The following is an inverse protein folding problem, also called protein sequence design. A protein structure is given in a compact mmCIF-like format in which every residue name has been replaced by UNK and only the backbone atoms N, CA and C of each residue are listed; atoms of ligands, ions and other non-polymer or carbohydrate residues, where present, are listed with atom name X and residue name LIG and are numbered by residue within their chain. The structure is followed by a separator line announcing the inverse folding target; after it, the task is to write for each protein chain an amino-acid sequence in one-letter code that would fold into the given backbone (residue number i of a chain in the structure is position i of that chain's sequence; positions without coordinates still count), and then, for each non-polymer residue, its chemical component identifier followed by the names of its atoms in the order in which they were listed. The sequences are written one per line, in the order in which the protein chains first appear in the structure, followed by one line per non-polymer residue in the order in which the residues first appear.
data_IF_204259930043
#
_entry.id   IF_204259930043
#
_cell.length_a   1.000
_cell.length_b   1.000
_cell.length_c   1.000
_cell.angle_alpha   90.00
_cell.angle_beta   90.00
_cell.angle_gamma   90.00
#
_symmetry.space_group_name_H-M   'P 1'
#
loop_
_entity.id
_entity.type
_entity.pdbx_description
1 polymer ?
#
# COMPACT_ATOMS: atom_id res chain seq x y z
N UNK A 1 -8.13 -29.61 -6.78
CA UNK A 1 -8.49 -28.35 -7.23
C UNK A 1 -8.63 -27.32 -6.22
N UNK A 2 -10.06 -27.98 -5.47
CA UNK A 2 -10.54 -26.96 -4.11
C UNK A 2 -9.29 -26.38 -3.23
N UNK A 3 -8.47 -26.97 -2.10
CA UNK A 3 -7.31 -27.35 -1.39
C UNK A 3 -6.76 -26.32 -2.56
N UNK A 4 -6.46 -26.84 -3.67
CA UNK A 4 -5.60 -25.93 -4.12
C UNK A 4 -5.73 -24.59 -4.97
N UNK A 5 -6.75 -24.38 -5.12
CA UNK A 5 -7.88 -23.03 -5.29
C UNK A 5 -7.93 -22.05 -3.95
N UNK A 6 -7.97 -22.65 -2.64
CA UNK A 6 -8.08 -21.89 -1.44
C UNK A 6 -6.62 -21.22 -1.33
N UNK A 7 -6.00 -22.51 -0.92
CA UNK A 7 -4.84 -21.98 -0.43
C UNK A 7 -3.95 -21.00 -1.39
N UNK A 8 -4.22 -21.05 -2.56
CA UNK A 8 -3.19 -19.84 -3.72
C UNK A 8 -4.46 -18.47 -3.54
N UNK A 9 -5.59 -18.64 -3.39
CA UNK A 9 -6.37 -17.60 -3.50
C UNK A 9 -6.19 -16.84 -2.03
N UNK A 10 -6.39 -18.00 -1.10
CA UNK A 10 -5.68 -17.18 0.41
C UNK A 10 -4.46 -16.35 0.42
N UNK A 11 -3.25 -17.14 0.18
CA UNK A 11 -2.08 -16.41 -0.17
C UNK A 11 -2.18 -14.65 -1.12
N UNK A 12 -2.56 -15.22 -1.82
CA UNK A 12 -2.82 -14.10 -2.72
C UNK A 12 -3.72 -12.97 -2.20
N UNK A 13 -4.56 -12.99 -1.59
CA UNK A 13 -5.68 -11.88 -0.80
C UNK A 13 -4.73 -11.45 0.73
N UNK A 14 -3.79 -12.33 0.92
CA UNK A 14 -3.18 -11.76 2.34
C UNK A 14 -2.06 -11.56 1.69
N UNK A 15 -1.12 -11.56 0.16
CA UNK A 15 -0.02 -10.59 0.32
C UNK A 15 -0.49 -9.31 -0.65
N UNK A 16 -1.50 -9.01 -1.14
CA UNK A 16 -2.61 -8.11 -1.32
C UNK A 16 -2.63 -7.20 -0.20
N UNK A 17 -3.31 -7.88 1.12
CA UNK A 17 -3.47 -7.12 1.55
C UNK A 17 -2.42 -6.15 2.83
N UNK A 18 -1.05 -7.27 2.82
CA UNK A 18 -0.22 -6.83 3.34
C UNK A 18 0.35 -5.74 2.37
N UNK A 19 0.83 -5.85 1.66
CA UNK A 19 0.97 -4.96 0.40
C UNK A 19 -0.10 -3.28 0.32
N UNK A 20 -0.81 -3.16 1.40
CA UNK A 20 -1.79 -1.91 1.41
C UNK A 20 -0.60 -0.38 1.44
N UNK A 21 -1.11 0.27 0.69
CA UNK A 21 -0.40 1.77 0.80
C UNK A 21 -0.45 2.32 2.14
N UNK A 22 -0.22 1.75 3.29
CA UNK A 22 -0.10 2.39 4.65
C UNK A 22 1.41 2.64 4.10
N UNK A 23 2.12 3.83 5.21
CA UNK A 23 3.51 4.47 5.46
C UNK A 23 3.78 3.44 6.44
N UNK A 24 4.70 2.56 5.92
CA UNK A 24 5.25 1.67 6.18
C UNK A 24 6.97 1.58 6.75
N UNK A 25 7.51 1.22 7.82
CA UNK A 25 8.94 1.62 8.00
C UNK A 25 9.46 -0.36 7.12
N UNK A 26 10.34 0.25 6.48
CA UNK A 26 11.09 -0.87 5.75
C UNK A 26 12.64 -0.61 6.47
N UNK A 27 13.83 -1.83 6.37
CA UNK A 27 14.91 -1.84 6.05
C UNK A 27 16.08 -0.82 5.55
N UNK A 28 15.22 -0.93 4.03
CA UNK A 28 15.63 -0.14 3.20
C UNK A 28 15.18 1.51 3.19
N UNK A 29 13.98 1.64 3.75
CA UNK A 29 13.67 2.95 3.97
C UNK A 29 13.09 3.30 5.59
N UNK A 30 14.17 3.95 6.43
CA UNK A 30 13.42 3.81 7.72
C UNK A 30 12.42 5.24 8.21
N UNK A 31 12.22 6.06 7.43
CA UNK A 31 12.15 7.00 7.01
C UNK A 31 11.02 7.64 5.80
N UNK A 32 9.83 6.92 5.78
CA UNK A 32 9.13 6.62 4.54
C UNK A 32 8.42 8.48 3.97
N UNK A 33 7.81 8.82 5.17
CA UNK A 33 7.10 9.89 5.56
C UNK A 33 8.00 11.38 4.81
N UNK A 34 9.62 11.10 4.69
CA UNK A 34 10.15 12.15 4.02
C UNK A 34 10.13 12.23 2.33
N UNK A 35 9.36 11.46 1.86
CA UNK A 35 9.13 11.46 0.55
C UNK A 35 7.55 11.82 -0.15
N UNK A 36 7.03 12.21 1.53
CA UNK A 36 5.96 12.73 0.88
C UNK A 36 5.67 14.16 1.26
N UNK A 37 5.08 14.27 -0.59
CA UNK A 37 4.75 16.28 -0.67
C UNK A 37 3.29 16.86 0.05
N UNK A 38 3.52 17.90 0.30
CA UNK A 38 2.10 18.55 1.07
C UNK A 38 0.91 18.42 0.66
N UNK A 39 1.08 17.53 -0.67
CA UNK A 39 -0.15 17.64 -1.85
C UNK A 39 -0.58 16.55 -2.15
N UNK A 40 0.26 15.87 -1.83
CA UNK A 40 -0.02 14.29 -2.36
C UNK A 40 -1.17 13.35 -1.27
N UNK A 41 -2.36 12.84 -1.93
CA UNK A 41 -3.06 11.71 -0.52
C UNK A 41 -1.77 10.66 -0.68
N UNK A 42 -2.08 10.18 0.67
CA UNK A 42 -1.39 8.75 1.20
C UNK A 42 -2.59 8.00 0.91
N UNK A 43 -3.82 8.09 1.29
CA UNK A 43 -4.58 6.95 1.22
C UNK A 43 -5.06 6.21 -0.44
N UNK A 44 -5.36 5.34 -0.19
CA UNK A 44 -6.05 4.56 -1.57
C UNK A 44 -7.61 5.23 -1.95
N UNK A 45 -7.78 5.61 -1.26
CA UNK A 45 -9.47 5.95 -1.41
C UNK A 45 -9.88 7.74 -0.39
N UNK A 46 -10.41 8.71 -1.10
CA UNK A 46 -10.46 9.81 -1.18
C UNK A 46 -12.08 9.91 -1.18
N UNK A 47 -12.76 10.44 0.34
CA UNK A 47 -14.25 10.16 -0.19
C UNK A 47 -14.50 12.31 -0.03
N UNK A 48 -13.80 13.09 0.78
CA UNK A 48 -14.15 13.86 0.62
C UNK A 48 -13.14 14.60 0.05
N UNK A 49 -11.96 14.97 0.85
CA UNK A 49 -11.02 15.74 0.29
C UNK A 49 -10.00 14.64 -0.60
N UNK A 50 -9.84 15.83 -2.34
CA UNK A 50 -9.27 14.79 -3.14
C UNK A 50 -8.16 15.64 -3.36
N UNK A 51 -7.30 15.29 -3.17
CA UNK A 51 -5.46 15.45 -3.72
C UNK A 51 -5.28 15.24 -5.16
N UNK A 52 -4.58 16.48 -6.14
CA UNK A 52 -4.58 16.52 -6.65
C UNK A 52 -3.22 15.19 -7.22
N UNK A 53 -2.48 14.94 -6.42
CA UNK A 53 -1.25 13.81 -6.68
C UNK A 53 -1.65 12.98 -5.46
N UNK A 54 -1.04 12.17 -6.03
CA UNK A 54 -0.80 10.33 -5.27
C UNK A 54 0.26 10.06 -5.02
N UNK A 55 0.24 9.52 -3.24
CA UNK A 55 1.53 9.37 -3.42
C UNK A 55 2.06 7.75 -3.53
N UNK A 56 2.90 6.77 -4.35
CA UNK A 56 3.45 5.87 -4.91
C UNK A 56 4.47 5.14 -3.92
N UNK A 57 4.27 4.16 -3.37
CA UNK A 57 4.92 3.39 -2.38
C UNK A 57 6.52 2.45 -3.41
N UNK A 58 7.07 3.43 -3.94
CA UNK A 58 8.10 2.52 -4.74
C UNK A 58 9.69 2.37 -4.16
N UNK A 59 9.53 2.37 -2.99
CA UNK A 59 10.95 2.30 -1.99
C UNK A 59 10.63 1.27 -0.85
N UNK A 60 10.02 -0.34 -0.86
CA UNK A 60 9.48 -0.91 -0.46
C UNK A 60 10.44 -1.51 0.08
#
# INVERSE_FOLDING_TARGET
ILVGGIVSGGGWYLSRTAMGPTIQWTKSNPTPWNTIEPNQGTKLLEVNQKFEKKWSRDKL
#
